data_IF_566141138718
#
_entry.id   IF_566141138718
#
_cell.length_a   1.000
_cell.length_b   1.000
_cell.length_c   1.000
_cell.angle_alpha   90.00
_cell.angle_beta   90.00
_cell.angle_gamma   90.00
#
_symmetry.space_group_name_H-M   'P 1'
#
loop_
_entity.id
_entity.type
_entity.pdbx_description
1 polymer ?
#
# COMPACT_ATOMS: atom_id res chain seq x y z
N UNK A 1 37.71 -10.98 31.80
CA UNK A 1 37.39 -9.70 31.74
C UNK A 1 37.23 -9.14 30.53
N UNK A 2 38.16 -9.28 29.79
CA UNK A 2 38.51 -8.41 28.89
C UNK A 2 37.60 -8.69 27.54
N UNK A 3 36.96 -9.76 27.26
CA UNK A 3 36.44 -10.35 26.20
C UNK A 3 34.66 -10.38 26.41
N UNK A 4 34.18 -10.02 27.72
CA UNK A 4 33.61 -9.67 28.35
C UNK A 4 32.47 -8.22 27.96
N UNK A 5 33.69 -7.15 28.21
CA UNK A 5 33.72 -5.90 28.06
C UNK A 5 33.42 -5.60 26.45
N UNK A 6 34.18 -6.30 25.80
CA UNK A 6 33.98 -6.15 24.10
C UNK A 6 32.36 -6.37 23.91
N UNK A 7 31.93 -7.69 24.34
CA UNK A 7 30.82 -8.21 23.70
C UNK A 7 29.54 -6.79 24.25
N UNK A 8 29.76 -6.26 25.40
CA UNK A 8 28.51 -5.02 25.90
C UNK A 8 29.00 -4.01 25.01
N UNK A 9 30.02 -3.73 24.77
CA UNK A 9 30.28 -2.64 24.08
C UNK A 9 30.05 -2.38 22.51
N UNK A 10 30.05 -4.06 21.69
CA UNK A 10 29.68 -4.18 20.45
C UNK A 10 27.63 -3.89 20.66
N UNK A 11 27.54 -4.96 21.45
CA UNK A 11 25.71 -4.77 22.01
C UNK A 11 25.17 -3.03 22.06
N UNK A 12 25.93 -1.97 22.84
CA UNK A 12 25.91 -1.04 22.92
C UNK A 12 25.85 -0.33 21.86
N UNK A 13 26.80 -0.45 20.74
CA UNK A 13 26.57 0.32 19.22
C UNK A 13 25.45 -0.36 18.34
N UNK A 14 24.99 -1.34 18.50
CA UNK A 14 23.94 -1.92 17.39
C UNK A 14 22.58 -1.65 18.11
N UNK A 15 22.63 -0.82 19.18
CA UNK A 15 21.35 -0.03 19.75
C UNK A 15 21.25 1.61 19.15
N UNK A 16 22.46 2.09 18.75
CA UNK A 16 22.59 3.44 18.25
C UNK A 16 22.26 4.04 16.63
N UNK A 17 22.02 2.65 16.17
CA UNK A 17 21.53 3.45 14.43
C UNK A 17 20.59 3.44 14.13
N UNK A 18 19.47 3.79 15.20
CA UNK A 18 18.47 4.18 15.04
C UNK A 18 17.65 5.70 15.31
N UNK A 19 17.73 6.05 14.45
CA UNK A 19 16.43 7.44 14.62
C UNK A 19 17.47 8.91 14.72
N UNK A 20 18.44 9.40 13.68
CA UNK A 20 18.63 11.07 13.54
C UNK A 20 17.76 11.32 12.21
N UNK A 21 16.94 10.21 11.20
CA UNK A 21 16.39 10.57 10.01
C UNK A 21 14.71 10.25 10.67
N UNK A 22 14.74 9.61 11.78
CA UNK A 22 13.13 9.04 12.26
C UNK A 22 12.81 10.39 12.86
N UNK A 23 13.40 10.84 13.92
CA UNK A 23 13.11 12.10 14.90
C UNK A 23 12.83 13.26 13.69
N UNK A 24 13.61 13.74 12.77
CA UNK A 24 13.21 15.24 12.15
C UNK A 24 12.14 15.34 11.07
N UNK A 25 11.59 13.70 10.72
CA UNK A 25 10.39 13.83 10.13
C UNK A 25 9.23 13.84 11.09
N UNK A 26 9.10 13.16 12.04
CA UNK A 26 8.04 13.42 13.26
C UNK A 26 8.41 14.85 13.73
N UNK A 27 9.40 15.84 13.97
CA UNK A 27 9.44 16.76 14.71
C UNK A 27 8.47 17.84 13.54
N UNK A 28 8.76 17.34 12.04
CA UNK A 28 8.11 18.72 11.11
C UNK A 28 6.63 18.05 11.38
N UNK A 29 6.22 17.23 11.89
CA UNK A 29 4.73 16.60 12.01
C UNK A 29 4.10 16.96 13.39
N UNK A 30 5.16 17.35 13.95
CA UNK A 30 4.76 17.60 15.38
C UNK A 30 3.17 18.93 15.58
N UNK A 31 2.15 18.34 16.03
CA UNK A 31 1.18 18.38 16.27
C UNK A 31 0.34 19.02 14.86
N UNK A 32 0.97 18.41 13.67
CA UNK A 32 0.11 18.36 12.78
C UNK A 32 -0.92 17.35 12.57
N UNK A 33 -1.79 17.81 11.88
CA UNK A 33 -3.20 16.47 11.38
C UNK A 33 -2.52 15.45 11.05
N UNK A 34 -1.76 15.50 9.92
CA UNK A 34 -1.36 14.11 9.10
C UNK A 34 -0.38 13.38 10.23
N UNK A 35 0.50 13.78 11.31
CA UNK A 35 1.16 12.78 11.86
C UNK A 35 1.19 11.33 11.83
N UNK A 36 -0.42 11.23 12.50
CA UNK A 36 -0.70 9.63 12.33
C UNK A 36 -1.29 8.78 10.75
N UNK A 37 -1.18 10.26 9.54
CA UNK A 37 -1.58 9.98 8.73
C UNK A 37 -0.60 9.35 7.46
N UNK A 38 0.22 10.05 7.76
CA UNK A 38 1.36 9.95 6.77
C UNK A 38 2.51 8.77 7.03
N UNK A 39 2.60 7.33 6.15
CA UNK A 39 3.27 6.43 6.18
C UNK A 39 4.79 6.59 5.46
N UNK A 40 5.82 6.63 6.78
CA UNK A 40 7.27 6.83 6.62
C UNK A 40 7.48 6.52 5.26
N UNK A 41 7.52 4.85 5.28
CA UNK A 41 8.02 3.88 3.77
C UNK A 41 7.79 4.25 2.73
N UNK A 42 6.13 5.10 2.59
CA UNK A 42 5.38 5.58 1.56
C UNK A 42 6.22 7.41 1.14
N UNK A 43 6.19 7.57 2.28
CA UNK A 43 6.74 9.04 1.75
C UNK A 43 8.28 8.86 1.45
N UNK A 44 9.11 8.40 2.05
CA UNK A 44 10.61 7.78 1.72
C UNK A 44 10.50 7.55 0.27
N UNK A 45 9.75 6.65 -0.48
CA UNK A 45 10.04 6.00 -1.29
C UNK A 45 9.65 6.85 -2.59
N UNK A 46 8.06 7.43 -2.47
CA UNK A 46 7.51 8.12 -3.12
C UNK A 46 7.84 10.30 -3.05
N UNK A 47 8.10 10.17 -2.53
CA UNK A 47 9.20 11.85 -1.98
C UNK A 47 10.27 12.05 -1.29
N UNK A 48 11.31 11.31 -2.17
CA UNK A 48 12.37 11.41 -1.64
C UNK A 48 13.16 12.93 -1.81
N UNK A 49 12.88 13.42 -3.06
CA UNK A 49 13.24 14.82 -2.44
C UNK A 49 12.81 16.18 -1.57
N UNK A 50 11.62 15.36 -0.66
CA UNK A 50 10.99 16.50 0.34
C UNK A 50 12.14 15.53 1.69
N UNK A 51 12.26 14.59 1.55
CA UNK A 51 13.19 13.91 2.55
C UNK A 51 14.84 14.34 2.16
N UNK A 52 15.09 14.92 1.48
CA UNK A 52 16.61 15.48 1.19
C UNK A 52 17.22 16.29 2.11
N UNK A 53 18.52 16.35 2.80
CA UNK A 53 19.17 17.29 3.42
C UNK A 53 18.13 17.64 4.74
N UNK A 54 18.10 16.35 5.50
CA UNK A 54 17.25 15.83 6.77
C UNK A 54 15.85 16.82 6.68
N UNK A 55 15.11 16.09 5.76
CA UNK A 55 13.46 16.84 5.44
C UNK A 55 13.42 18.51 5.38
N UNK A 56 14.69 19.07 5.14
CA UNK A 56 14.88 20.51 4.56
C UNK A 56 13.18 20.95 3.74
N UNK A 57 13.33 20.15 2.37
CA UNK A 57 12.00 20.38 1.99
C UNK A 57 10.72 19.61 2.31
N UNK A 58 10.62 19.39 3.10
CA UNK A 58 9.40 19.02 3.79
C UNK A 58 8.96 19.97 5.07
N UNK A 59 7.80 20.77 3.86
CA UNK A 59 7.00 21.54 5.25
C UNK A 59 6.00 21.66 4.96
N UNK A 60 4.76 20.92 5.84
CA UNK A 60 3.84 19.83 5.69
C UNK A 60 2.64 21.06 5.21
N UNK A 61 2.18 22.14 5.29
CA UNK A 61 1.46 22.94 4.89
C UNK A 61 1.52 23.97 3.82
N UNK A 62 3.01 23.83 3.33
CA UNK A 62 3.63 24.51 2.22
C UNK A 62 2.88 23.75 1.03
N UNK A 63 2.52 25.10 0.13
CA UNK A 63 2.02 24.05 -1.51
C UNK A 63 3.07 23.47 -2.08
N UNK A 64 2.39 22.21 -2.64
CA UNK A 64 3.05 21.10 -3.21
C UNK A 64 3.35 21.87 -4.93
N UNK A 65 4.02 21.40 -5.75
CA UNK A 65 4.66 22.05 -7.01
C UNK A 65 3.99 20.68 -8.18
N UNK A 66 3.53 21.01 -8.81
CA UNK A 66 2.78 20.66 -9.81
C UNK A 66 3.96 19.34 -10.40
N UNK A 67 5.09 19.65 -10.82
CA UNK A 67 6.45 18.72 -11.44
C UNK A 67 6.69 18.11 -10.12
N UNK A 68 6.78 17.79 -8.88
CA UNK A 68 6.76 17.52 -7.95
C UNK A 68 6.15 16.27 -7.41
N UNK A 69 4.73 16.74 -7.52
CA UNK A 69 3.63 15.94 -7.25
C UNK A 69 3.65 15.25 -8.63
N UNK A 70 3.63 15.47 -9.70
CA UNK A 70 3.63 14.21 -10.79
C UNK A 70 4.98 13.21 -10.80
N UNK A 71 6.19 13.42 -10.57
CA UNK A 71 7.13 12.46 -10.21
C UNK A 71 6.72 11.44 -9.33
N UNK A 72 6.23 11.96 -7.96
CA UNK A 72 5.93 11.11 -7.18
C UNK A 72 4.22 10.17 -7.47
N UNK A 73 3.38 10.95 -8.48
CA UNK A 73 2.27 10.31 -8.67
C UNK A 73 2.88 8.89 -9.97
N UNK A 74 3.77 9.49 -10.85
CA UNK A 74 4.56 8.50 -12.09
C UNK A 74 5.06 7.63 -11.47
N UNK A 75 5.79 7.67 -10.33
CA UNK A 75 6.76 6.74 -9.53
C UNK A 75 5.54 5.62 -8.65
N UNK A 76 4.52 6.07 -8.34
CA UNK A 76 3.08 5.60 -7.83
C UNK A 76 3.21 4.46 -8.59
N UNK A 77 1.90 5.05 -9.73
CA UNK A 77 1.73 4.22 -10.87
C UNK A 77 2.48 3.30 -11.74
N UNK A 78 3.99 3.72 -11.96
CA UNK A 78 4.70 2.74 -12.29
C UNK A 78 5.58 1.55 -11.33
N UNK A 79 5.38 1.71 -10.29
CA UNK A 79 4.99 0.55 -9.12
C UNK A 79 4.32 0.33 -9.15
N UNK A 80 3.21 0.40 -9.53
CA UNK A 80 1.54 -0.39 -9.59
C UNK A 80 1.13 -1.06 -11.20
N UNK A 81 2.26 -0.88 -11.97
CA UNK A 81 2.13 -1.61 -13.64
C UNK A 81 1.78 -0.93 -14.69
N UNK A 82 1.03 0.66 -13.81
CA UNK A 82 0.62 1.80 -14.86
C UNK A 82 1.77 3.06 -15.49
N UNK A 83 1.47 3.34 -16.31
CA UNK A 83 2.13 4.24 -17.14
C UNK A 83 1.68 5.87 -16.87
N UNK A 84 2.59 6.72 -16.61
CA UNK A 84 2.05 8.13 -16.49
C UNK A 84 3.05 9.00 -17.25
N UNK A 85 2.71 9.64 -18.69
CA UNK A 85 3.63 10.57 -19.58
C UNK A 85 3.50 11.68 -19.41
N UNK A 86 2.50 12.32 -18.22
CA UNK A 86 2.43 13.61 -17.93
C UNK A 86 3.82 14.68 -17.43
N UNK A 87 4.41 15.80 -17.93
CA UNK A 87 5.03 16.78 -17.33
C UNK A 87 4.45 17.72 -17.05
N UNK A 88 5.01 18.15 -15.42
CA UNK A 88 4.85 19.28 -14.76
C UNK A 88 5.36 20.25 -14.95
N UNK A 89 4.98 21.06 -14.31
CA UNK A 89 5.56 22.66 -14.61
C UNK A 89 6.09 22.89 -12.95
N UNK A 90 6.95 23.83 -12.57
CA UNK A 90 7.34 24.06 -11.53
C UNK A 90 6.40 25.52 -11.11
N UNK A 91 5.31 24.96 -10.62
CA UNK A 91 4.20 26.07 -10.08
C UNK A 91 3.18 25.28 -9.07
N UNK A 92 2.43 25.96 -8.02
CA UNK A 92 2.00 25.33 -7.22
C UNK A 92 0.91 25.10 -7.44
N UNK A 93 -0.14 23.63 -7.02
CA UNK A 93 -0.90 23.11 -7.84
C UNK A 93 -2.32 23.48 -6.78
N UNK A 94 -3.49 23.65 -7.61
CA UNK A 94 -4.36 23.92 -6.41
C UNK A 94 -5.53 22.59 -6.12
N UNK A 95 -6.22 22.15 -5.49
CA UNK A 95 -7.10 20.92 -5.23
C UNK A 95 -7.80 20.36 -6.15
N UNK A 96 -8.04 21.23 -7.26
CA UNK A 96 -9.29 21.26 -8.20
C UNK A 96 -8.13 20.56 -9.14
N UNK A 97 -6.68 21.05 -9.83
CA UNK A 97 -5.66 20.52 -10.08
C UNK A 97 -5.19 19.23 -9.64
N UNK A 98 -4.86 19.03 -8.66
CA UNK A 98 -4.64 17.72 -8.10
C UNK A 98 -5.59 17.14 -8.14
N UNK A 99 -6.70 17.11 -7.89
CA UNK A 99 -7.90 16.33 -8.27
C UNK A 99 -8.42 15.56 -9.56
N UNK A 100 -7.97 16.71 -10.90
CA UNK A 100 -7.89 16.28 -12.37
C UNK A 100 -7.30 15.41 -13.06
N UNK A 101 -5.73 15.78 -12.33
CA UNK A 101 -4.57 15.05 -12.71
C UNK A 101 -4.90 13.54 -12.06
N UNK A 102 -5.43 13.41 -10.50
CA UNK A 102 -5.21 11.87 -10.19
C UNK A 102 -6.54 11.04 -10.68
N UNK A 103 -7.61 11.87 -10.62
CA UNK A 103 -9.07 11.73 -11.05
C UNK A 103 -9.17 11.17 -12.71
N UNK A 104 -8.70 11.93 -13.34
CA UNK A 104 -8.26 11.87 -15.33
C UNK A 104 -7.24 10.35 -15.44
N UNK A 105 -6.57 10.32 -14.57
CA UNK A 105 -5.48 9.24 -14.43
C UNK A 105 -6.54 7.80 -13.89
N UNK A 106 -7.06 7.83 -12.92
CA UNK A 106 -7.90 6.72 -12.27
C UNK A 106 -8.93 6.56 -13.12
N UNK A 107 -10.03 7.06 -13.73
CA UNK A 107 -10.72 7.35 -14.67
C UNK A 107 -10.87 6.40 -16.16
N UNK A 108 -9.34 7.24 -16.55
CA UNK A 108 -8.50 6.38 -17.83
C UNK A 108 -8.65 4.85 -17.57
N UNK A 109 -7.64 5.03 -16.40
CA UNK A 109 -7.39 3.19 -16.55
C UNK A 109 -8.34 2.32 -16.13
N UNK A 110 -9.70 2.85 -15.44
CA UNK A 110 -10.61 2.30 -14.99
C UNK A 110 -10.56 1.91 -13.75
N UNK A 111 -9.66 2.46 -13.10
CA UNK A 111 -9.52 2.07 -11.52
C UNK A 111 -10.40 2.62 -10.81
N UNK A 112 -11.23 3.68 -10.65
CA UNK A 112 -12.50 4.38 -10.32
C UNK A 112 -13.51 4.38 -11.26
N UNK A 113 -14.73 4.58 -10.98
CA UNK A 113 -15.68 4.89 -12.12
C UNK A 113 -16.68 6.11 -11.59
N UNK A 114 -17.35 6.71 -12.40
CA UNK A 114 -18.37 8.11 -12.18
C UNK A 114 -19.38 7.41 -11.67
N UNK A 115 -19.45 7.45 -10.88
CA UNK A 115 -21.11 7.11 -9.81
C UNK A 115 -21.51 8.73 -10.03
N UNK A 116 -23.26 8.29 -10.58
CA UNK A 116 -23.90 9.06 -10.50
C UNK A 116 -24.44 10.15 -9.37
N UNK A 117 -24.08 9.74 -7.92
CA UNK A 117 -23.77 10.22 -7.01
C UNK A 117 -23.30 11.81 -7.10
N UNK A 118 -23.72 12.69 -7.35
CA UNK A 118 -23.44 14.29 -6.80
C UNK A 118 -22.99 14.22 -5.99
N UNK A 119 -21.93 14.88 -5.59
CA UNK A 119 -21.27 15.40 -4.74
C UNK A 119 -21.98 16.64 -3.54
N UNK A 120 -21.71 16.70 -2.69
CA UNK A 120 -22.54 17.26 -1.40
C UNK A 120 -21.70 19.01 -1.62
N UNK A 121 -20.66 18.96 -3.05
CA UNK A 121 -19.79 20.33 -2.72
C UNK A 121 -20.19 21.50 -3.25
N UNK A 122 -20.89 22.71 -2.68
CA UNK A 122 -21.59 23.30 -3.63
C UNK A 122 -20.59 24.31 -4.80
N UNK A 123 -19.66 24.30 -4.39
CA UNK A 123 -18.08 25.28 -4.44
C UNK A 123 -18.06 24.88 -6.04
N UNK A 124 -17.67 23.51 -6.52
CA UNK A 124 -16.88 22.81 -7.55
C UNK A 124 -17.97 23.54 -8.89
N UNK A 125 -19.29 23.97 -8.88
CA UNK A 125 -20.20 24.09 -9.86
C UNK A 125 -19.36 25.25 -10.83
N UNK A 126 -18.45 25.71 -10.18
CA UNK A 126 -17.88 26.49 -11.24
C UNK A 126 -16.50 26.12 -11.83
N UNK A 127 -16.59 25.20 -11.56
CA UNK A 127 -15.49 24.19 -11.98
C UNK A 127 -15.90 23.80 -13.14
N UNK A 128 -14.87 23.47 -14.45
CA UNK A 128 -14.98 22.34 -15.55
C UNK A 128 -16.13 21.33 -14.91
N UNK A 129 -16.80 20.94 -16.17
CA UNK A 129 -17.68 19.40 -15.73
C UNK A 129 -16.28 18.21 -15.37
N UNK A 130 -15.26 18.14 -16.48
CA UNK A 130 -14.08 17.41 -16.17
C UNK A 130 -13.79 17.05 -14.51
N UNK A 131 -13.38 18.26 -14.11
CA UNK A 131 -12.44 18.63 -12.80
C UNK A 131 -14.46 17.90 -11.73
N UNK A 132 -15.25 18.50 -12.04
CA UNK A 132 -16.56 18.33 -11.03
C UNK A 132 -16.63 16.71 -11.05
N UNK A 133 -16.76 15.67 -12.31
CA UNK A 133 -16.62 14.40 -12.28
C UNK A 133 -15.06 13.27 -11.93
N UNK A 134 -13.66 14.10 -11.41
CA UNK A 134 -12.74 14.00 -11.08
C UNK A 134 -13.09 14.05 -9.47
N UNK A 135 -13.48 15.31 -8.94
CA UNK A 135 -13.68 15.14 -7.49
C UNK A 135 -14.72 14.41 -6.84
N UNK A 136 -16.02 14.09 -7.98
CA UNK A 136 -16.85 13.31 -7.52
C UNK A 136 -16.30 11.98 -7.82
N UNK A 137 -15.51 10.93 -8.42
CA UNK A 137 -15.42 9.80 -8.85
C UNK A 137 -13.91 9.86 -7.19
N UNK A 138 -13.07 10.91 -7.10
CA UNK A 138 -12.42 10.30 -6.15
C UNK A 138 -12.85 10.60 -4.52
N UNK A 139 -14.08 11.08 -4.46
CA UNK A 139 -14.67 10.89 -2.94
C UNK A 139 -15.49 10.13 -2.88
N UNK A 140 -15.85 9.59 -4.12
CA UNK A 140 -16.67 7.99 -3.91
C UNK A 140 -15.81 7.18 -3.38
N UNK A 141 -14.63 7.29 -4.23
CA UNK A 141 -13.32 6.41 -3.99
C UNK A 141 -12.84 6.54 -2.65
N UNK A 142 -12.89 7.37 -1.69
CA UNK A 142 -12.51 7.64 -0.29
C UNK A 142 -11.11 8.47 -0.38
N UNK A 143 -10.73 8.75 -1.94
CA UNK A 143 -9.58 9.36 -2.07
C UNK A 143 -9.68 10.89 -1.53
N UNK A 144 -10.37 11.42 -1.73
CA UNK A 144 -10.25 12.82 -1.52
C UNK A 144 -10.92 13.11 -0.56
N UNK A 145 -11.17 14.11 0.86
CA UNK A 145 -12.23 14.75 1.88
C UNK A 145 -12.01 16.45 0.94
N UNK A 146 -13.70 16.66 1.52
CA UNK A 146 -13.53 18.30 1.67
C UNK A 146 -13.47 18.56 3.22
N UNK A 147 -12.97 19.83 2.81
CA UNK A 147 -12.86 20.70 4.34
C UNK A 147 -13.96 20.84 4.86
N UNK A 148 -14.94 20.54 4.26
CA UNK A 148 -15.72 20.57 5.16
C UNK A 148 -17.22 19.09 4.33
N UNK A 149 -18.93 19.55 4.81
CA UNK A 149 -19.34 18.57 3.98
C UNK A 149 -20.33 18.92 2.72
N UNK A 150 -19.86 20.67 2.99
CA UNK A 150 -20.29 21.00 1.29
C UNK A 150 -19.50 22.08 0.02
N UNK A 151 -17.86 21.56 0.73
CA UNK A 151 -16.73 22.47 0.58
C UNK A 151 -15.78 22.03 0.27
N UNK A 152 -15.18 21.64 -0.62
CA UNK A 152 -14.03 21.17 -1.22
C UNK A 152 -13.11 21.82 -1.11
N UNK A 153 -13.23 23.32 -2.06
CA UNK A 153 -11.95 24.42 -2.36
C UNK A 153 -11.27 23.61 -3.16
N UNK A 154 -11.73 24.05 -4.52
CA UNK A 154 -10.72 23.49 -5.37
C UNK A 154 -9.93 24.50 -5.90
N UNK A 155 -10.04 25.59 -5.68
CA UNK A 155 -8.96 27.06 -6.19
C UNK A 155 -7.85 27.14 -4.69
N UNK A 156 -7.88 26.55 -3.73
CA UNK A 156 -6.98 26.49 -2.85
C UNK A 156 -6.10 25.96 -3.22
N UNK A 157 -4.50 26.51 -2.76
CA UNK A 157 -3.25 25.50 -2.88
C UNK A 157 -3.56 24.03 -2.23
N UNK A 158 -2.82 23.13 -2.75
CA UNK A 158 -2.63 21.65 -2.09
C UNK A 158 -1.06 21.61 -1.46
N UNK A 159 -1.65 21.18 -0.29
CA UNK A 159 -0.25 21.26 0.60
C UNK A 159 0.67 20.07 0.47
N UNK A 160 1.72 20.08 0.77
CA UNK A 160 2.30 18.56 0.62
C UNK A 160 1.93 17.87 1.53
N UNK A 161 1.75 17.67 2.43
CA UNK A 161 0.58 16.89 3.50
C UNK A 161 -0.56 16.28 2.95
N UNK A 162 -1.36 17.03 2.31
CA UNK A 162 -2.53 16.30 1.13
C UNK A 162 -1.94 15.48 0.66
N UNK A 163 -0.91 16.16 -0.81
CA UNK A 163 -0.45 15.11 -1.73
C UNK A 163 -0.26 13.69 -1.41
N UNK A 164 0.93 13.83 0.00
CA UNK A 164 1.38 12.43 0.44
C UNK A 164 -0.09 11.94 0.70
N UNK A 165 -0.88 12.45 1.71
CA UNK A 165 -1.87 11.65 2.01
C UNK A 165 -2.79 11.15 1.25
N UNK A 166 -2.66 11.64 -0.26
CA UNK A 166 -3.74 11.19 -1.11
C UNK A 166 -3.32 10.33 -2.05
N UNK A 167 -1.76 10.17 -2.34
CA UNK A 167 -1.27 9.40 -2.88
C UNK A 167 -0.94 7.98 -2.35
N UNK A 168 -1.32 8.14 -0.85
CA UNK A 168 -1.53 6.59 -0.06
C UNK A 168 -2.69 6.13 -0.72
N UNK A 169 -3.46 7.13 -0.23
CA UNK A 169 -5.30 6.60 -0.55
C UNK A 169 -5.47 5.77 -1.81
N UNK A 170 -4.75 6.47 -3.31
CA UNK A 170 -4.34 6.19 -4.47
C UNK A 170 -4.29 4.85 -4.23
N UNK A 171 -2.97 4.75 -3.65
CA UNK A 171 -2.29 3.29 -3.63
C UNK A 171 -3.41 2.06 -3.00
N UNK A 172 -3.60 2.79 -1.66
CA UNK A 172 -4.63 1.95 -0.93
C UNK A 172 -5.99 1.33 -2.15
N UNK A 173 -6.21 2.07 -3.14
CA UNK A 173 -7.55 1.95 -4.14
C UNK A 173 -7.03 0.96 -4.96
N UNK A 174 -5.91 1.25 -6.01
CA UNK A 174 -5.13 0.64 -6.82
C UNK A 174 -5.18 -0.91 -5.35
N UNK A 175 -4.50 -1.01 -4.95
CA UNK A 175 -4.75 -2.29 -4.58
C UNK A 175 -5.60 -2.74 -3.95
N UNK A 176 -6.54 -2.30 -3.77
CA UNK A 176 -7.96 -2.81 -3.61
C UNK A 176 -8.43 -3.22 -5.05
N UNK A 177 -8.75 -3.03 -6.03
CA UNK A 177 -9.04 -3.03 -7.71
C UNK A 177 -8.06 -4.07 -7.92
N UNK A 178 -7.08 -4.10 -7.53
CA UNK A 178 -6.27 -5.22 -8.41
C UNK A 178 -6.09 -6.01 -7.78
N UNK A 179 -7.08 -6.76 -7.09
CA UNK A 179 -7.25 -7.92 -6.91
C UNK A 179 -7.54 -9.47 -8.02
N UNK A 180 -6.22 -10.11 -8.22
CA UNK A 180 -6.31 -10.84 -8.76
C UNK A 180 -7.48 -12.20 -8.63
N UNK A 181 -8.58 -12.65 -9.22
CA UNK A 181 -9.45 -13.65 -9.07
C UNK A 181 -8.63 -14.77 -9.01
N UNK A 182 -9.64 -15.37 -7.75
CA UNK A 182 -8.69 -16.84 -7.67
C UNK A 182 -10.26 -18.02 -7.27
N UNK A 183 -9.96 -19.07 -7.49
CA UNK A 183 -11.07 -20.13 -7.04
C UNK A 183 -10.46 -20.64 -5.64
N UNK A 184 -10.86 -20.67 -4.85
CA UNK A 184 -10.66 -21.89 -3.58
C UNK A 184 -11.14 -23.46 -3.85
N UNK A 185 -9.81 -24.28 -3.90
CA UNK A 185 -10.05 -25.60 -3.99
C UNK A 185 -10.41 -25.99 -3.11
N UNK A 186 -9.30 -25.73 -1.84
CA UNK A 186 -9.63 -26.54 -0.59
C UNK A 186 -8.76 -25.89 0.62
N UNK A 187 -9.05 -26.95 1.67
CA UNK A 187 -8.33 -26.45 2.51
C UNK A 187 -7.57 -27.94 3.50
N UNK A 188 -6.48 -28.40 3.55
CA UNK A 188 -5.86 -29.42 4.16
C UNK A 188 -5.41 -29.16 5.36
N UNK A 189 -5.75 -30.22 6.40
CA UNK A 189 -4.82 -29.87 7.56
C UNK A 189 -3.82 -31.04 8.10
N UNK A 190 -2.51 -31.27 8.44
CA UNK A 190 -1.94 -32.54 8.30
C UNK A 190 -1.09 -31.95 9.92
N UNK A 191 -0.30 -33.17 10.27
CA UNK A 191 0.56 -33.38 11.38
C UNK A 191 1.86 -32.55 11.02
N UNK A 192 2.37 -33.61 9.64
CA UNK A 192 3.45 -33.09 9.23
C UNK A 192 3.34 -32.58 7.92
N UNK A 193 4.53 -32.08 7.77
CA UNK A 193 4.52 -31.01 6.60
C UNK A 193 5.75 -30.24 6.01
N UNK A 194 5.78 -29.23 5.23
CA UNK A 194 7.05 -28.21 5.01
C UNK A 194 6.57 -26.95 4.26
N UNK A 195 6.62 -25.66 5.19
CA UNK A 195 6.19 -24.53 4.79
C UNK A 195 6.54 -24.21 3.18
N UNK A 196 5.96 -23.31 2.59
CA UNK A 196 5.93 -22.83 1.19
C UNK A 196 4.45 -22.71 0.04
N UNK A 197 5.27 -22.59 -0.96
CA UNK A 197 4.43 -22.11 -1.66
C UNK A 197 4.74 -22.87 -2.74
N UNK A 198 3.93 -24.08 -3.27
CA UNK A 198 3.90 -25.11 -4.39
C UNK A 198 3.11 -24.24 -6.13
N UNK A 199 3.87 -24.24 -6.33
CA UNK A 199 3.05 -23.51 -8.03
C UNK A 199 2.90 -24.77 -9.11
N UNK A 200 1.57 -25.44 -9.51
CA UNK A 200 1.70 -26.22 -10.76
C UNK A 200 1.13 -25.36 -11.75
N UNK A 201 1.60 -25.21 -13.51
CA UNK A 201 1.00 -25.07 -14.30
C UNK A 201 0.25 -25.84 -14.70
N UNK A 202 -0.63 -25.87 -15.29
CA UNK A 202 -1.73 -26.37 -16.40
C UNK A 202 -2.04 -24.85 -17.70
N UNK A 203 -2.57 -25.52 -18.48
CA UNK A 203 -2.87 -25.20 -19.64
C UNK A 203 -3.13 -23.90 -19.66
N UNK A 204 -4.20 -23.46 -19.08
CA UNK A 204 -5.05 -22.61 -19.35
C UNK A 204 -5.13 -21.68 -17.39
N UNK A 205 -4.52 -22.13 -16.31
CA UNK A 205 -4.59 -22.12 -14.90
C UNK A 205 -3.25 -22.49 -14.47
N UNK A 206 -3.31 -22.04 -13.24
CA UNK A 206 -1.94 -21.87 -12.21
C UNK A 206 -3.05 -22.53 -10.70
N UNK A 207 -1.97 -23.43 -10.47
CA UNK A 207 -2.59 -24.07 -8.78
C UNK A 207 -1.51 -23.75 -8.20
N UNK A 208 -1.87 -22.82 -6.91
CA UNK A 208 -1.26 -22.64 -5.71
C UNK A 208 -1.77 -22.81 -4.53
N UNK A 209 -0.69 -23.90 -3.82
CA UNK A 209 -0.70 -24.54 -2.82
C UNK A 209 0.23 -23.65 -1.78
N UNK A 210 -0.42 -23.17 -0.66
CA UNK A 210 0.44 -22.66 0.39
C UNK A 210 0.00 -23.45 1.76
N UNK A 211 1.02 -23.86 2.25
CA UNK A 211 1.60 -24.19 3.28
C UNK A 211 1.96 -23.62 4.57
N UNK A 212 1.62 -23.66 5.47
CA UNK A 212 1.72 -22.74 6.56
C UNK A 212 2.01 -23.78 8.18
N UNK A 213 3.02 -23.58 9.03
CA UNK A 213 2.51 -24.35 10.47
C UNK A 213 2.08 -23.36 11.27
N UNK A 214 1.23 -23.82 12.50
CA UNK A 214 0.56 -23.59 13.81
C UNK A 214 0.66 -24.06 14.53
N UNK A 215 1.19 -23.57 16.03
CA UNK A 215 1.43 -24.12 16.84
C UNK A 215 0.08 -24.93 17.62
N UNK A 216 -0.98 -24.61 17.42
CA UNK A 216 -1.91 -25.70 17.25
C UNK A 216 -3.14 -25.75 16.21
N UNK A 217 -3.64 -26.70 16.27
CA UNK A 217 -4.94 -27.16 15.36
C UNK A 217 -6.02 -25.83 14.93
N UNK A 218 -6.49 -25.22 16.12
CA UNK A 218 -7.35 -24.30 16.07
C UNK A 218 -7.19 -22.91 15.51
N UNK A 219 -6.29 -22.53 14.63
CA UNK A 219 -6.03 -21.71 13.38
C UNK A 219 -6.81 -21.56 12.56
N UNK A 220 -7.12 -20.71 12.26
CA UNK A 220 -7.97 -20.58 10.63
C UNK A 220 -7.21 -19.73 9.67
N UNK A 221 -7.38 -20.13 8.30
CA UNK A 221 -6.37 -19.20 7.66
C UNK A 221 -7.00 -19.00 6.48
N UNK A 222 -7.22 -18.14 5.50
CA UNK A 222 -7.73 -17.87 4.28
C UNK A 222 -6.90 -17.07 3.71
N UNK A 223 -7.11 -17.61 2.25
CA UNK A 223 -6.52 -16.40 1.52
C UNK A 223 -7.24 -15.49 1.11
N UNK A 224 -6.83 -13.87 1.19
CA UNK A 224 -7.68 -12.71 1.79
C UNK A 224 -7.60 -12.05 0.60
N UNK A 225 -6.13 -11.95 -0.41
CA UNK A 225 -6.22 -11.24 -1.73
C UNK A 225 -4.81 -12.04 -2.20
N UNK A 226 -4.66 -11.48 -3.70
CA UNK A 226 -3.26 -11.65 -4.45
C UNK A 226 -3.42 -10.32 -5.16
N UNK A 227 -1.82 -9.85 -5.13
CA UNK A 227 -2.13 -8.62 -5.87
C UNK A 227 -0.65 -8.21 -7.22
N UNK A 228 -0.37 -7.82 -7.49
CA UNK A 228 1.00 -7.78 -8.89
C UNK A 228 1.25 -6.70 -7.80
N UNK A 229 2.64 -7.13 -8.03
CA UNK A 229 3.98 -6.25 -7.70
C UNK A 229 4.95 -6.43 -8.06
N UNK A 230 5.29 -5.35 -9.47
CA UNK A 230 6.41 -5.73 -9.84
C UNK A 230 6.19 -6.85 -10.63
N UNK A 231 6.99 -8.04 -10.88
CA UNK A 231 7.07 -9.22 -11.25
C UNK A 231 6.85 -10.36 -10.57
N UNK A 232 6.08 -9.96 -9.57
CA UNK A 232 6.13 -11.02 -8.32
C UNK A 232 4.19 -10.67 -8.03
N UNK A 233 3.56 -12.00 -7.90
CA UNK A 233 2.51 -11.80 -6.79
C UNK A 233 1.99 -12.30 -5.64
N UNK A 234 1.63 -11.28 -4.49
CA UNK A 234 1.89 -11.03 -3.37
C UNK A 234 0.41 -11.07 -3.00
N UNK A 235 0.86 -12.81 -1.78
CA UNK A 235 -0.28 -13.59 -1.82
C UNK A 235 -0.41 -12.57 0.02
N UNK A 236 -1.76 -12.59 0.36
CA UNK A 236 -2.62 -11.61 1.82
C UNK A 236 -3.09 -12.83 2.60
N UNK A 237 -2.59 -13.58 3.14
CA UNK A 237 -3.59 -14.61 4.79
C UNK A 237 -3.82 -13.94 5.43
N UNK A 238 -5.01 -13.81 5.82
CA UNK A 238 -5.56 -13.61 6.69
C UNK A 238 -5.66 -15.07 7.98
N UNK A 239 -4.85 -14.89 8.89
CA UNK A 239 -4.39 -15.75 10.34
C UNK A 239 -5.53 -15.06 11.28
N UNK A 240 -6.53 -16.03 11.92
CA UNK A 240 -6.98 -16.19 13.09
C UNK A 240 -6.96 -17.21 14.26
N UNK A 241 -6.37 -16.57 15.39
CA UNK A 241 -6.00 -17.79 16.29
C UNK A 241 -7.13 -18.17 16.67
N UNK A 242 -6.92 -19.64 17.68
CA UNK A 242 -8.25 -19.84 18.31
C UNK A 242 -8.52 -18.98 19.13
N UNK A 243 -9.94 -19.08 19.35
CA UNK A 243 -10.25 -18.62 21.01
C UNK A 243 -9.50 -18.71 22.18
N UNK A 244 -9.46 -17.23 23.10
CA UNK A 244 -8.69 -17.91 24.10
C UNK A 244 -8.56 -19.07 25.45
N UNK A 245 -9.80 -19.06 25.32
CA UNK A 245 -10.58 -20.18 25.98
C UNK A 245 -10.86 -21.68 25.87
N UNK A 246 -10.08 -21.66 24.31
CA UNK A 246 -10.50 -22.66 23.23
C UNK A 246 -9.14 -23.70 24.07
N UNK A 247 -10.10 -25.22 24.72
CA UNK A 247 -9.37 -26.27 24.54
C UNK A 247 -8.49 -26.42 23.24
N UNK A 248 -7.21 -26.43 23.07
CA UNK A 248 -6.15 -26.84 22.03
C UNK A 248 -4.84 -28.12 22.62
N UNK A 249 -5.05 -29.02 21.28
CA UNK A 249 -4.01 -29.75 21.66
C UNK A 249 -2.57 -29.19 21.35
N UNK A 250 -1.78 -29.39 21.90
CA UNK A 250 -0.35 -28.60 21.87
C UNK A 250 0.35 -29.81 21.00
N UNK A 251 0.19 -29.65 19.93
CA UNK A 251 0.70 -30.30 18.49
C UNK A 251 0.82 -29.25 17.50
N UNK A 252 1.87 -29.34 16.42
CA UNK A 252 1.91 -28.68 15.62
C UNK A 252 1.19 -28.88 13.86
N UNK A 253 0.37 -28.22 13.49
CA UNK A 253 -0.27 -28.56 12.48
C UNK A 253 0.21 -27.92 11.33
N UNK A 254 0.09 -28.43 10.15
CA UNK A 254 0.35 -27.92 8.96
C UNK A 254 -1.04 -27.65 8.09
N UNK A 255 -1.38 -26.33 7.96
CA UNK A 255 -2.65 -25.92 6.60
C UNK A 255 -1.79 -25.59 5.45
N UNK A 256 -2.55 -26.47 4.59
CA UNK A 256 -2.40 -26.41 2.91
C UNK A 256 -3.17 -25.54 2.61
N UNK A 257 -3.49 -24.04 2.40
CA UNK A 257 -4.34 -23.65 1.10
C UNK A 257 -4.23 -24.02 -0.22
N UNK A 258 -5.28 -24.41 -1.10
CA UNK A 258 -5.11 -24.78 -2.31
C UNK A 258 -6.00 -23.94 -3.27
N UNK A 259 -5.55 -23.05 -3.89
CA UNK A 259 -6.31 -21.89 -4.86
C UNK A 259 -5.52 -22.29 -6.31
N UNK A 260 -7.14 -21.96 -7.33
CA UNK A 260 -7.13 -22.13 -8.84
C UNK A 260 -6.67 -20.57 -9.12
N UNK A 261 -6.31 -20.41 -10.39
CA UNK A 261 -6.04 -18.69 -10.85
C UNK A 261 -5.97 -18.96 -12.49
N UNK A 262 -6.56 -18.14 -13.19
CA UNK A 262 -6.77 -18.22 -14.82
C UNK A 262 -5.36 -17.47 -15.17
N UNK A 263 -4.46 -17.92 -16.45
CA UNK A 263 -3.71 -17.57 -17.03
C UNK A 263 -3.58 -15.90 -17.38
N UNK A 264 -5.05 -15.53 -17.83
CA UNK A 264 -5.67 -14.59 -18.59
C UNK A 264 -5.82 -13.52 -17.24
N UNK A 265 -5.42 -14.08 -16.13
CA UNK A 265 -5.81 -13.04 -14.99
C UNK A 265 -4.38 -12.77 -14.71
N UNK A 266 -3.32 -13.68 -15.48
CA UNK A 266 -1.84 -13.23 -15.13
C UNK A 266 -1.46 -12.42 -16.16
N UNK A 267 0.15 -11.49 -15.93
CA UNK A 267 0.96 -11.23 -16.73
C UNK A 267 1.59 -12.96 -17.03
N UNK A 268 2.34 -12.92 -18.45
CA UNK A 268 3.24 -13.66 -18.95
C UNK A 268 4.47 -14.17 -18.02
N UNK A 269 5.03 -15.43 -18.25
CA UNK A 269 5.50 -16.05 -17.24
C UNK A 269 7.15 -15.27 -16.75
N UNK A 270 7.85 -15.87 -16.16
CA UNK A 270 7.41 -16.53 -14.73
C UNK A 270 6.41 -16.05 -13.64
N UNK A 271 5.92 -17.56 -13.34
CA UNK A 271 5.06 -16.68 -12.27
C UNK A 271 4.93 -17.14 -11.20
N UNK A 272 5.74 -15.51 -10.62
CA UNK A 272 6.49 -15.74 -9.32
C UNK A 272 5.54 -15.71 -8.01
N UNK A 273 4.69 -16.24 -7.17
CA UNK A 273 4.22 -16.17 -5.87
C UNK A 273 5.10 -15.77 -4.60
N UNK A 274 4.83 -14.43 -4.20
CA UNK A 274 5.39 -14.63 -2.50
C UNK A 274 4.26 -14.49 -1.90
N UNK A 275 4.38 -14.77 -0.51
CA UNK A 275 3.50 -14.33 0.46
C UNK A 275 3.80 -13.10 1.37
N UNK A 276 3.16 -11.87 1.34
CA UNK A 276 3.00 -10.81 1.59
C UNK A 276 2.90 -10.54 3.38
N UNK A 277 4.25 -10.04 3.61
CA UNK A 277 4.89 -9.85 5.13
C UNK A 277 5.55 -11.22 5.67
N UNK A 278 6.25 -11.52 4.42
CA UNK A 278 7.52 -12.24 5.02
C UNK A 278 8.65 -11.88 6.12
N UNK A 279 8.20 -13.46 6.90
CA UNK A 279 9.02 -13.57 8.20
C UNK A 279 10.63 -13.17 7.84
N UNK A 280 11.24 -12.28 8.12
CA UNK A 280 12.46 -12.21 8.64
C UNK A 280 13.10 -13.93 9.09
N UNK A 281 13.36 -14.89 8.10
CA UNK A 281 14.05 -15.63 8.61
C UNK A 281 15.45 -14.99 9.42
N UNK A 282 15.37 -15.35 10.60
CA UNK A 282 16.36 -15.26 11.86
C UNK A 282 17.10 -16.80 11.85
N UNK A 283 18.29 -16.55 10.72
CA UNK A 283 19.21 -17.28 10.71
C UNK A 283 19.45 -17.24 12.23
N UNK A 284 19.51 -18.21 13.06
CA UNK A 284 20.28 -18.66 14.40
C UNK A 284 21.14 -19.48 13.69
N UNK A 285 22.53 -19.36 13.78
CA UNK A 285 23.83 -20.02 14.02
C UNK A 285 23.58 -20.67 15.28
#
# INVERSE_FOLDING_TARGET
MRRFISILLILALLNIVGSPVLAKMEDKLSNHWSKGEIQKDFFLYYFPYLARENYNGFSPNAAIKEDEFLLSFSSLLKNKGYSNNELGWNIDLTRGQMARIVGGKLLEENIIEVESKDTNFIDIKNSTIEEQNCIAALTNAGIIKGESKTNYNPSRKATQAEAIVLLQRVEKVIDKNSGIPFKLLGIVQAYSGVEGINIKENKDKITVSITKSFPTPGYNMKVEKITKSKDQYKIRLNITPPDKDSIQLQVITYKTITIEINKEDLQDPPYIFILEGSFLSKIQI
#
